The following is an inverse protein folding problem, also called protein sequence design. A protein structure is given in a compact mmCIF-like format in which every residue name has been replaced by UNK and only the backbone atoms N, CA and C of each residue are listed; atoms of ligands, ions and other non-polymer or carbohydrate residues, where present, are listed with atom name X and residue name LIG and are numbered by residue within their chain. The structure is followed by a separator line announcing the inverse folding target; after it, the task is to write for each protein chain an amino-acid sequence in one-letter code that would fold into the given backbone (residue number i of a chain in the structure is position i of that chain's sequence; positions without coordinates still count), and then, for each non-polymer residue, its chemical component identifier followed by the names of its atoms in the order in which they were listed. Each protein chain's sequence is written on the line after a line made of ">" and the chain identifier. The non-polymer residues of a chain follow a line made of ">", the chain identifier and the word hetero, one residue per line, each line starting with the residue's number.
data_IF_638442787486
#
_entry.id   IF_638442787486
#
_cell.length_a   1.000
_cell.length_b   1.000
_cell.length_c   1.000
_cell.angle_alpha   90.00
_cell.angle_beta   90.00
_cell.angle_gamma   90.00
#
_symmetry.space_group_name_H-M   'P 1'
#
loop_
_entity.id
_entity.type
_entity.pdbx_description
1 polymer ?
#
# COMPACT_ATOMS: atom_id res chain seq x y z
N UNK A 1 -14.11 5.32 4.96
CA UNK A 1 -13.68 6.41 5.15
C UNK A 1 -13.18 6.58 6.45
N UNK A 2 -12.13 7.27 6.91
CA UNK A 2 -11.52 7.83 7.95
C UNK A 2 -10.67 9.25 7.39
N UNK A 3 -11.52 10.44 8.62
CA UNK A 3 -11.33 11.58 8.82
C UNK A 3 -11.62 12.45 7.20
N UNK A 4 -12.32 11.65 6.40
CA UNK A 4 -13.27 12.21 5.41
C UNK A 4 -12.32 11.79 4.01
N UNK A 5 -11.26 11.09 4.18
CA UNK A 5 -10.03 10.59 3.20
C UNK A 5 -10.68 9.10 3.06
N UNK A 6 -10.77 8.40 1.73
CA UNK A 6 -11.01 6.77 1.80
C UNK A 6 -9.71 6.06 2.66
N UNK A 7 -10.18 4.80 2.95
CA UNK A 7 -9.33 3.61 3.66
C UNK A 7 -9.18 2.90 2.60
N UNK A 8 -7.93 2.25 2.53
CA UNK A 8 -7.06 1.55 1.86
C UNK A 8 -7.05 -0.11 2.49
N UNK A 9 -8.01 -0.82 1.30
CA UNK A 9 -8.28 -2.51 1.49
C UNK A 9 -6.79 -2.84 1.22
N UNK A 10 -6.94 -3.81 1.94
CA UNK A 10 -5.53 -5.12 1.81
C UNK A 10 -5.26 -5.54 0.25
N UNK A 11 -6.60 -6.01 -0.15
CA UNK A 11 -7.17 -6.25 -1.46
C UNK A 11 -7.08 -5.31 -2.65
N UNK A 12 -6.68 -4.00 -2.40
CA UNK A 12 -7.19 -2.65 -3.51
C UNK A 12 -5.61 -2.87 -3.72
N UNK A 13 -6.23 -2.67 -5.06
CA UNK A 13 -4.92 -1.91 -5.83
C UNK A 13 -4.46 -0.28 -5.36
N UNK A 14 -2.89 -0.36 -5.53
CA UNK A 14 -2.20 0.96 -5.03
C UNK A 14 -1.54 1.59 -6.09
N UNK A 15 -2.54 2.82 -6.30
CA UNK A 15 -1.05 3.36 -7.49
C UNK A 15 -0.16 4.51 -6.87
N UNK A 16 1.07 4.15 -7.47
CA UNK A 16 2.38 5.12 -6.90
C UNK A 16 2.66 5.78 -7.85
N UNK A 17 2.53 7.66 -7.79
CA UNK A 17 2.98 8.30 -8.51
C UNK A 17 4.76 8.67 -8.04
N UNK A 18 5.07 9.24 -9.48
CA UNK A 18 6.09 10.09 -9.27
C UNK A 18 7.78 9.15 -8.93
N UNK A 19 7.43 7.61 -9.06
CA UNK A 19 8.22 6.80 -8.73
C UNK A 19 9.28 7.01 -10.17
N UNK A 20 10.59 7.26 -9.56
CA UNK A 20 11.75 7.96 -10.08
C UNK A 20 12.80 6.67 -10.35
N UNK A 21 12.44 5.70 -10.59
CA UNK A 21 13.19 4.37 -10.94
C UNK A 21 13.61 4.67 -12.25
N UNK A 22 14.72 4.29 -13.26
CA UNK A 22 15.07 4.35 -14.60
C UNK A 22 14.57 3.47 -15.40
N UNK A 23 14.01 4.15 -16.38
CA UNK A 23 12.63 2.91 -17.35
C UNK A 23 13.60 1.67 -17.48
N UNK A 24 13.18 0.77 -18.06
CA UNK A 24 13.62 -0.65 -18.51
C UNK A 24 14.51 -0.87 -19.56
N UNK A 25 16.01 -0.51 -19.19
CA UNK A 25 17.31 -0.89 -19.95
C UNK A 25 18.06 0.10 -18.55
N UNK A 26 17.93 -0.14 -17.75
CA UNK A 26 18.60 1.33 -16.63
C UNK A 26 18.49 -0.12 -15.37
N UNK A 27 17.26 0.06 -14.69
CA UNK A 27 16.34 -0.29 -13.66
C UNK A 27 15.27 -1.17 -14.05
N UNK A 28 14.10 -1.55 -13.61
CA UNK A 28 13.19 -2.62 -13.98
C UNK A 28 12.28 -0.99 -13.78
N UNK A 29 12.16 -0.01 -14.56
CA UNK A 29 10.97 0.84 -14.94
C UNK A 29 10.32 1.18 -13.76
N UNK A 30 9.27 2.85 -14.30
CA UNK A 30 8.86 3.34 -13.50
C UNK A 30 7.53 2.79 -12.46
N UNK A 31 7.73 2.25 -11.10
CA UNK A 31 6.75 2.07 -10.48
C UNK A 31 5.47 2.61 -10.79
N UNK A 32 4.24 2.32 -11.37
CA UNK A 32 3.19 2.92 -11.45
C UNK A 32 2.28 1.92 -10.16
N UNK A 33 2.16 1.21 -10.25
CA UNK A 33 1.61 0.49 -9.55
C UNK A 33 2.14 -0.49 -8.03
N UNK A 34 1.02 -0.84 -7.21
CA UNK A 34 1.77 -1.59 -6.23
C UNK A 34 0.63 -2.45 -5.55
N UNK A 35 1.03 -3.89 -4.78
CA UNK A 35 0.09 -4.75 -4.52
C UNK A 35 0.55 -4.84 -3.06
N UNK A 36 -0.51 -4.84 -2.22
CA UNK A 36 -0.30 -5.26 -0.58
C UNK A 36 -0.33 -6.43 -0.52
N UNK A 37 0.54 -7.09 0.54
CA UNK A 37 0.91 -8.23 0.94
C UNK A 37 -0.19 -8.76 1.91
N UNK A 38 -1.25 -9.49 1.36
CA UNK A 38 -2.66 -9.71 2.00
C UNK A 38 -2.20 -10.14 3.44
N UNK A 39 -1.40 -11.09 4.27
CA UNK A 39 -1.01 -11.18 5.86
C UNK A 39 -0.56 -10.43 6.36
N UNK A 40 -0.34 -8.95 5.40
CA UNK A 40 -0.01 -8.17 6.70
C UNK A 40 -0.80 -6.97 6.92
N UNK A 41 -2.16 -7.24 6.60
CA UNK A 41 -2.72 -6.76 6.61
C UNK A 41 -3.67 -6.57 7.82
N UNK A 42 -4.43 -5.58 8.31
CA UNK A 42 -4.99 -5.42 10.09
C UNK A 42 -6.04 -6.72 10.71
N UNK A 43 -5.76 -7.78 11.84
CA UNK A 43 -6.62 -8.76 11.95
C UNK A 43 -7.82 -8.11 12.22
N UNK A 44 -8.06 -6.62 12.69
CA UNK A 44 -9.51 -6.27 13.77
C UNK A 44 -9.76 -5.09 12.93
N UNK A 45 -9.33 -4.56 12.44
CA UNK A 45 -9.72 -3.19 11.64
C UNK A 45 -9.61 -3.58 10.31
N UNK A 46 -11.62 -3.82 10.31
CA UNK A 46 -12.21 -4.31 8.79
C UNK A 46 -12.81 -2.81 8.32
N UNK A 47 -12.76 -2.94 7.13
CA UNK A 47 -14.17 -2.34 6.34
C UNK A 47 -14.86 -3.49 5.47
N UNK A 48 -16.29 -3.65 5.43
CA UNK A 48 -16.66 -4.10 5.11
C UNK A 48 -16.42 -5.85 4.88
N UNK A 49 -16.06 -6.13 5.93
CA UNK A 49 -15.11 -7.36 6.30
C UNK A 49 -13.97 -7.93 5.40
N UNK A 50 -13.03 -6.64 4.93
CA UNK A 50 -11.72 -7.06 4.59
C UNK A 50 -11.31 -6.13 5.00
N UNK A 51 -9.87 -7.21 5.50
CA UNK A 51 -8.68 -6.04 6.29
C UNK A 51 -8.38 -4.68 5.30
N UNK A 52 -8.29 -3.97 6.52
CA UNK A 52 -7.37 -2.46 5.88
C UNK A 52 -6.23 -2.71 6.61
N UNK A 53 -5.47 -1.38 5.39
CA UNK A 53 -3.85 -1.35 4.92
C UNK A 53 -3.72 -0.49 6.87
N UNK A 54 -2.32 -0.93 7.44
CA UNK A 54 -2.06 -0.28 8.42
C UNK A 54 -0.31 0.29 8.36
N UNK A 55 -0.04 0.56 9.68
CA UNK A 55 1.77 1.20 8.96
C UNK A 55 2.58 0.41 9.18
N UNK A 56 1.96 -1.16 9.73
CA UNK A 56 2.86 -1.85 9.65
C UNK A 56 2.64 -2.77 8.18
N UNK A 57 1.99 -2.47 7.72
CA UNK A 57 1.28 -3.04 6.68
C UNK A 57 2.69 -3.47 5.47
N UNK A 58 2.68 -4.21 4.18
CA UNK A 58 3.85 -4.74 3.45
C UNK A 58 3.23 -4.15 2.04
N UNK A 59 4.19 -4.09 1.38
CA UNK A 59 3.53 -4.19 -0.34
C UNK A 59 4.76 -3.80 -1.30
N UNK A 60 4.40 -4.84 -2.31
CA UNK A 60 5.49 -4.36 -3.22
C UNK A 60 4.91 -4.07 -4.81
N UNK A 61 5.94 -3.15 -5.05
CA UNK A 61 5.73 -2.04 -6.09
C UNK A 61 6.12 -3.28 -7.47
N UNK A 62 5.26 -2.79 -8.58
CA UNK A 62 5.02 -3.38 -9.88
C UNK A 62 5.74 -2.63 -11.42
N UNK A 63 6.71 -2.99 -11.62
CA UNK A 63 6.99 -4.61 -12.09
C UNK A 63 8.48 -4.64 -11.37
N UNK A 64 8.62 -3.75 -10.34
CA UNK A 64 10.45 -3.31 -10.00
C UNK A 64 10.12 -4.46 -8.82
N UNK A 65 9.29 -4.81 -8.00
CA UNK A 65 9.59 -5.84 -7.15
C UNK A 65 9.77 -5.34 -5.18
N UNK A 66 10.18 -3.56 -5.64
CA UNK A 66 10.93 -2.76 -4.60
C UNK A 66 9.92 -2.58 -3.34
N UNK A 67 10.02 -2.47 -2.50
CA UNK A 67 9.21 -2.39 -0.96
C UNK A 67 8.69 -1.16 -1.04
N UNK A 68 7.64 -0.60 -0.86
CA UNK A 68 6.73 0.51 -0.31
C UNK A 68 7.20 0.43 0.87
N UNK A 69 7.05 1.87 1.60
CA UNK A 69 7.47 2.73 2.84
C UNK A 69 6.13 3.67 3.14
N UNK A 70 5.20 2.95 4.13
CA UNK A 70 4.13 4.10 4.85
C UNK A 70 4.67 4.91 5.33
N UNK A 71 4.72 5.97 4.16
CA UNK A 71 5.01 7.18 5.47
C UNK A 71 4.31 8.03 6.33
N UNK A 72 3.21 7.93 5.91
CA UNK A 72 1.79 8.54 6.86
C UNK A 72 0.70 7.90 6.80
N UNK A 73 -0.01 8.32 7.72
CA UNK A 73 -1.36 6.89 8.05
C UNK A 73 -2.66 8.15 8.58
N UNK A 74 -3.73 7.23 8.07
CA UNK A 74 -4.87 8.54 9.14
C UNK A 74 -4.89 7.81 10.18
N UNK A 75 -4.89 8.93 11.40
CA UNK A 75 -4.78 8.55 12.82
C UNK A 75 -6.18 8.31 13.66
N UNK A 76 -6.63 7.47 13.44
CA UNK A 76 -8.05 7.03 14.01
C UNK A 76 -8.22 6.14 14.65
N UNK A 77 -7.47 4.84 14.72
CA UNK A 77 -6.93 3.58 15.22
C UNK A 77 -5.48 3.19 14.92
N UNK A 78 -4.86 3.08 15.91
CA UNK A 78 -3.88 1.85 15.68
C UNK A 78 -3.90 0.14 16.00
N UNK A 79 -3.13 -0.48 15.19
CA UNK A 79 -3.59 -1.76 15.39
C UNK A 79 -2.10 -2.47 14.62
N UNK A 80 -1.78 -3.64 14.44
CA UNK A 80 -0.92 -4.81 13.82
C UNK A 80 -2.29 -5.49 13.24
#
# INVERSE_FOLDING_TARGET
>A
MVSGQSTVLISGPYAVAGCTLPPPIVANGPCVTATWIPPSGSTRVLSNGQPLVVLSSQALCVPSGTPLIISVTQTRVTAM
#
